data_IF_005232318438
#
_entry.id   IF_005232318438
#
_cell.length_a   1.000
_cell.length_b   1.000
_cell.length_c   1.000
_cell.angle_alpha   90.00
_cell.angle_beta   90.00
_cell.angle_gamma   90.00
#
_symmetry.space_group_name_H-M   'P 1'
#
loop_
_entity.id
_entity.type
_entity.pdbx_description
1 polymer ?
#
# COMPACT_ATOMS: atom_id res chain seq x y z
N UNK A 1 8.80 -36.14 -2.10
CA UNK A 1 8.69 -34.81 -2.22
C UNK A 1 7.86 -34.25 -1.67
N UNK A 2 8.92 -32.85 -0.94
CA UNK A 2 8.52 -31.97 0.14
C UNK A 2 7.60 -31.81 1.18
N UNK A 3 8.07 -32.27 2.67
CA UNK A 3 7.33 -32.05 3.70
C UNK A 3 7.64 -30.26 3.89
N UNK A 4 8.54 -29.81 3.29
CA UNK A 4 9.13 -27.84 3.24
C UNK A 4 8.27 -27.04 3.43
N UNK A 5 7.17 -27.36 2.03
CA UNK A 5 5.73 -26.66 1.66
C UNK A 5 4.82 -26.34 2.63
N UNK A 6 4.79 -27.00 4.05
CA UNK A 6 3.41 -27.05 4.59
C UNK A 6 3.24 -26.06 5.46
N UNK A 7 4.73 -25.30 6.13
CA UNK A 7 4.77 -24.75 6.94
C UNK A 7 4.63 -23.37 6.96
N UNK A 8 3.60 -22.57 7.14
CA UNK A 8 3.02 -21.18 7.43
C UNK A 8 4.33 -20.34 7.92
N UNK A 9 4.37 -19.42 7.16
CA UNK A 9 5.72 -18.35 8.02
C UNK A 9 5.15 -17.67 8.50
N UNK A 10 5.57 -17.02 10.29
CA UNK A 10 4.69 -16.98 11.42
C UNK A 10 3.94 -15.60 10.72
N UNK A 11 4.50 -14.75 9.89
CA UNK A 11 3.72 -13.47 9.10
C UNK A 11 2.15 -14.16 8.36
N UNK A 12 2.53 -14.78 7.71
CA UNK A 12 1.28 -15.67 7.01
C UNK A 12 0.06 -15.80 8.08
N UNK A 13 0.19 -16.32 9.28
CA UNK A 13 -0.45 -16.41 10.38
C UNK A 13 -1.04 -15.78 10.76
N UNK A 14 -0.12 -14.41 11.39
CA UNK A 14 -0.91 -12.55 11.25
C UNK A 14 -1.63 -12.16 10.39
N UNK A 15 -1.52 -12.56 8.87
CA UNK A 15 -2.92 -12.04 8.24
C UNK A 15 -3.79 -12.76 7.68
N UNK A 16 -3.70 -14.30 8.01
CA UNK A 16 -4.80 -15.45 8.01
C UNK A 16 -5.48 -14.79 9.47
N UNK A 17 -5.28 -14.47 10.09
CA UNK A 17 -5.76 -13.86 11.55
C UNK A 17 -6.47 -12.95 11.46
N UNK A 18 -5.51 -11.92 10.79
CA UNK A 18 -6.13 -10.41 10.95
C UNK A 18 -7.26 -10.59 9.91
N UNK A 19 -6.67 -10.98 8.77
CA UNK A 19 -8.44 -11.58 7.76
C UNK A 19 -9.45 -12.24 7.98
N UNK A 20 -9.04 -13.03 9.12
CA UNK A 20 -10.25 -13.61 9.70
C UNK A 20 -11.08 -12.83 10.50
N UNK A 21 -10.78 -11.87 11.02
CA UNK A 21 -11.48 -10.91 12.02
C UNK A 21 -12.15 -9.54 11.06
N UNK A 22 -11.17 -9.44 10.32
CA UNK A 22 -11.58 -8.18 9.65
C UNK A 22 -11.88 -8.24 8.22
N UNK A 23 -12.08 -9.88 7.69
CA UNK A 23 -12.69 -9.91 6.67
C UNK A 23 -11.79 -9.84 5.17
N UNK A 24 -11.39 -8.48 4.93
CA UNK A 24 -10.85 -7.70 3.92
C UNK A 24 -10.21 -6.24 4.50
N UNK A 25 -8.52 -6.52 4.27
CA UNK A 25 -8.01 -5.25 4.49
C UNK A 25 -7.13 -5.00 3.67
N UNK A 26 -5.97 -3.91 3.43
CA UNK A 26 -5.03 -3.55 2.21
C UNK A 26 -3.75 -4.11 3.40
N UNK A 27 -2.66 -5.17 2.77
CA UNK A 27 -0.98 -4.93 3.01
C UNK A 27 -0.92 -3.94 4.24
N UNK A 28 -1.26 -2.56 3.69
CA UNK A 28 -0.67 -1.24 4.34
C UNK A 28 -1.26 -1.40 5.74
N UNK A 29 -2.61 -1.65 6.13
CA UNK A 29 -3.37 -1.76 7.04
C UNK A 29 -2.67 -2.66 7.99
N UNK A 30 -2.80 -3.72 7.25
CA UNK A 30 -2.29 -5.27 8.05
C UNK A 30 -0.79 -4.76 8.74
N UNK A 31 0.55 -4.17 8.24
CA UNK A 31 1.57 -3.91 8.50
C UNK A 31 1.14 -2.73 9.39
N UNK A 32 0.84 -1.66 9.81
CA UNK A 32 0.42 -0.80 10.47
C UNK A 32 0.10 -1.13 11.56
N UNK A 33 -1.06 -2.29 11.63
CA UNK A 33 -1.20 -2.75 12.90
C UNK A 33 -0.43 -3.48 14.05
N UNK A 34 0.03 -4.37 13.29
CA UNK A 34 1.58 -5.40 13.82
C UNK A 34 2.82 -4.45 13.49
N UNK A 35 3.19 -3.71 13.40
CA UNK A 35 4.10 -2.71 13.14
C UNK A 35 5.37 -3.20 12.18
N UNK A 36 4.94 -3.92 11.52
CA UNK A 36 6.01 -4.71 9.98
C UNK A 36 5.73 -4.11 9.18
N UNK A 37 6.79 -3.52 8.34
CA UNK A 37 6.75 -3.36 7.25
C UNK A 37 5.76 -3.41 5.79
N UNK A 38 5.49 -2.98 5.48
CA UNK A 38 4.48 -2.80 4.36
C UNK A 38 4.97 -3.92 3.18
N UNK A 39 6.04 -3.75 2.99
CA UNK A 39 6.83 -4.28 1.82
C UNK A 39 6.52 -5.86 2.59
N UNK A 40 6.82 -6.11 3.40
CA UNK A 40 6.64 -7.79 4.02
C UNK A 40 5.52 -8.74 4.05
N UNK A 41 4.35 -7.35 4.60
CA UNK A 41 3.14 -7.80 4.46
C UNK A 41 2.71 -8.07 2.92
N UNK A 42 2.73 -7.15 2.24
CA UNK A 42 2.36 -7.37 0.82
C UNK A 42 3.04 -8.77 -0.04
N UNK A 43 4.14 -9.08 0.23
CA UNK A 43 4.59 -10.47 -0.52
C UNK A 43 4.30 -11.26 0.31
N UNK A 44 3.82 -11.58 1.78
CA UNK A 44 2.74 -12.39 2.44
C UNK A 44 1.70 -12.74 1.43
N UNK A 45 0.66 -11.41 1.55
CA UNK A 45 -0.49 -11.94 0.78
C UNK A 45 -0.33 -12.39 -0.40
N UNK A 46 0.21 -11.89 -1.62
CA UNK A 46 0.96 -12.68 -2.70
C UNK A 46 1.28 -14.10 -2.53
N UNK A 47 1.71 -14.10 -1.17
CA UNK A 47 2.36 -16.02 -1.78
C UNK A 47 0.93 -16.48 -0.54
N UNK A 48 0.11 -16.05 0.04
CA UNK A 48 -0.81 -16.66 0.38
C UNK A 48 -1.96 -16.84 -0.74
N UNK A 49 -2.31 -15.83 -1.63
CA UNK A 49 -2.84 -15.74 -2.92
C UNK A 49 -2.21 -16.87 -3.84
N UNK A 50 -1.29 -17.19 -4.16
CA UNK A 50 -0.75 -18.15 -5.24
C UNK A 50 -1.26 -19.50 -4.56
N UNK A 51 -1.38 -19.67 -3.13
CA UNK A 51 -1.60 -20.84 -2.68
C UNK A 51 -3.37 -20.76 -2.64
N UNK A 52 -3.91 -19.93 -2.90
CA UNK A 52 -5.27 -19.87 -2.79
C UNK A 52 -6.02 -19.92 -1.64
N UNK A 53 -4.73 -19.19 -0.99
CA UNK A 53 -5.18 -19.33 0.71
C UNK A 53 -5.89 -17.63 1.25
N UNK A 54 -5.70 -16.93 0.24
CA UNK A 54 -6.04 -15.54 0.28
C UNK A 54 -6.29 -15.13 -1.21
N UNK A 55 -7.69 -13.86 -1.34
CA UNK A 55 -7.42 -13.27 -2.68
C UNK A 55 -7.57 -11.91 -3.15
N UNK A 56 -6.76 -11.44 -3.63
CA UNK A 56 -6.44 -10.15 -4.41
C UNK A 56 -8.40 -9.10 -4.80
N UNK A 57 -8.98 -8.91 -4.07
CA UNK A 57 -9.56 -8.32 -4.27
C UNK A 57 -10.15 -7.15 -5.00
N UNK A 58 -8.63 -6.44 -5.45
CA UNK A 58 -8.68 -5.07 -5.77
C UNK A 58 -7.78 -5.19 -6.34
N UNK A 59 -7.95 -4.49 -7.32
CA UNK A 59 -6.50 -4.31 -8.66
C UNK A 59 -5.91 -2.15 -8.68
N UNK A 60 -5.51 -2.14 -7.20
CA UNK A 60 -5.90 -0.56 -7.09
C UNK A 60 -4.57 0.07 -8.13
N UNK A 61 -5.18 0.99 -8.51
CA UNK A 61 -4.94 1.90 -9.85
C UNK A 61 -4.30 3.70 -9.55
N UNK A 62 -2.99 4.15 -9.82
CA UNK A 62 -2.20 5.24 -9.64
C UNK A 62 -2.57 6.29 -10.42
N UNK A 63 -2.35 7.24 -9.87
CA UNK A 63 -2.29 8.57 -10.63
C UNK A 63 -1.41 9.32 -10.80
N UNK A 64 -0.87 9.92 -12.16
CA UNK A 64 0.14 11.06 -11.93
C UNK A 64 -0.84 12.62 -12.47
N UNK A 65 0.51 13.23 -12.14
CA UNK A 65 0.00 14.55 -12.86
C UNK A 65 0.31 15.13 -14.07
N UNK A 66 -1.01 14.85 -14.79
CA UNK A 66 -0.74 15.96 -16.25
C UNK A 66 -0.04 17.37 -16.55
N UNK A 67 0.27 17.44 -17.92
CA UNK A 67 0.97 18.38 -18.73
C UNK A 67 0.22 19.96 -17.26
N UNK A 68 -1.36 19.79 -18.38
CA UNK A 68 -2.47 21.15 -17.39
C UNK A 68 -2.14 20.95 -16.06
N UNK A 69 -1.81 19.97 -15.24
CA UNK A 69 -1.62 19.57 -13.79
C UNK A 69 -0.13 20.35 -13.07
N UNK A 70 0.66 20.37 -14.21
CA UNK A 70 2.11 21.06 -14.06
C UNK A 70 1.79 22.53 -14.25
N UNK A 71 0.90 22.57 -15.40
CA UNK A 71 1.17 24.09 -16.37
C UNK A 71 0.43 24.88 -14.94
N UNK A 72 -0.40 24.47 -14.25
CA UNK A 72 -1.37 24.64 -13.17
C UNK A 72 -0.48 24.87 -11.37
N UNK A 73 0.31 23.73 -11.61
CA UNK A 73 1.59 24.04 -10.76
C UNK A 73 2.50 25.10 -10.47
N UNK A 74 2.93 25.66 -11.86
CA UNK A 74 3.77 26.44 -12.05
C UNK A 74 2.83 27.97 -11.69
N UNK A 75 1.87 28.26 -12.39
CA UNK A 75 1.49 29.58 -12.10
C UNK A 75 0.86 29.44 -10.29
N UNK A 76 1.05 28.49 -9.75
CA UNK A 76 0.16 28.98 -8.00
C UNK A 76 1.54 28.89 -7.54
N UNK A 77 3.68 28.78 -8.31
CA UNK A 77 4.09 28.94 -7.33
C UNK A 77 4.44 30.75 -7.47
N UNK A 78 4.49 31.53 -8.87
CA UNK A 78 4.41 32.61 -9.33
C UNK A 78 3.78 33.22 -8.46
N UNK A 79 2.34 33.15 -8.14
CA UNK A 79 1.79 33.72 -7.27
C UNK A 79 1.43 33.57 -6.06
N UNK A 80 2.76 33.01 -5.69
CA UNK A 80 2.81 32.36 -3.83
C UNK A 80 4.84 33.58 -3.97
N UNK A 81 5.65 33.76 -4.62
CA UNK A 81 6.01 34.86 -5.17
C UNK A 81 5.98 35.95 -4.93
N UNK A 82 4.62 36.43 -5.33
CA UNK A 82 4.56 37.66 -5.99
C UNK A 82 4.08 38.32 -4.08
N UNK A 83 3.20 37.13 -3.12
CA UNK A 83 2.66 37.54 -1.89
C UNK A 83 3.68 37.42 -1.24
N UNK A 84 4.89 37.15 -1.54
CA UNK A 84 6.68 37.26 -0.28
C UNK A 84 6.93 38.09 -0.19
N UNK A 85 6.66 38.87 -2.07
CA UNK A 85 7.52 40.03 -1.96
C UNK A 85 6.53 41.21 -1.54
N UNK A 86 5.44 41.12 -1.04
CA UNK A 86 4.70 42.50 -0.72
C UNK A 86 5.21 42.75 0.90
N UNK A 87 5.92 41.59 1.55
CA UNK A 87 6.33 42.19 3.47
C UNK A 87 7.89 42.21 3.06
N UNK A 88 8.43 43.70 2.58
CA UNK A 88 9.63 43.99 3.16
C UNK A 88 9.80 45.69 1.62
#
# INVERSE_FOLDING_TARGET
>A
MAQDDARLHPLDATVLVHLSEERLDYPTCIAARYEVPPADVRRRCEALAERDLVEPVSREVVYRLTDTGADRLEALADERDDLRSIDI
#
